data_IF_386011515769
#
_entry.id   IF_386011515769
#
_cell.length_a   1.000
_cell.length_b   1.000
_cell.length_c   1.000
_cell.angle_alpha   90.00
_cell.angle_beta   90.00
_cell.angle_gamma   90.00
#
_symmetry.space_group_name_H-M   'P 1'
#
loop_
_entity.id
_entity.type
_entity.pdbx_description
1 polymer ?
#
# COMPACT_ATOMS: atom_id res chain seq x y z
N UNK A 1 -6.54 38.34 10.60
CA UNK A 1 -7.38 37.99 10.50
C UNK A 1 -7.58 36.69 10.76
N UNK A 2 -7.15 36.14 12.22
CA UNK A 2 -7.94 35.25 12.79
C UNK A 2 -9.46 34.75 12.60
N UNK A 3 -10.14 34.15 12.22
CA UNK A 3 -11.07 32.99 12.65
C UNK A 3 -11.82 31.92 11.80
N UNK A 4 -11.31 31.09 13.39
CA UNK A 4 -12.57 29.94 13.05
C UNK A 4 -11.49 28.69 12.89
N UNK A 5 -10.89 28.39 13.56
CA UNK A 5 -10.66 27.04 13.93
C UNK A 5 -11.68 26.40 15.00
N UNK A 6 -12.67 25.93 14.50
CA UNK A 6 -13.44 25.08 14.81
C UNK A 6 -14.09 23.62 13.63
N UNK A 7 -13.12 23.10 13.25
CA UNK A 7 -14.00 21.88 13.24
C UNK A 7 -12.58 21.60 13.35
N UNK A 8 -12.00 19.98 13.95
CA UNK A 8 -10.89 19.42 14.14
C UNK A 8 -10.47 18.62 13.16
N UNK A 9 -9.90 18.78 12.23
CA UNK A 9 -9.58 17.96 10.85
C UNK A 9 -8.42 17.65 11.31
N UNK A 10 -8.26 16.20 10.96
CA UNK A 10 -7.05 15.06 11.47
C UNK A 10 -6.27 15.71 9.52
N UNK A 11 -5.06 15.70 9.98
CA UNK A 11 -3.98 15.44 8.54
C UNK A 11 -3.61 14.40 8.48
N UNK A 12 -3.60 14.01 7.18
CA UNK A 12 -3.66 12.83 6.47
C UNK A 12 -2.74 12.73 5.32
N UNK A 13 -2.04 11.95 4.82
CA UNK A 13 -1.36 11.91 3.65
C UNK A 13 -2.36 11.05 2.80
N UNK A 14 -2.08 11.47 1.57
CA UNK A 14 -2.49 10.70 0.23
C UNK A 14 -1.74 9.75 0.21
N UNK A 15 -2.38 8.56 -0.18
CA UNK A 15 -1.77 7.09 -0.01
C UNK A 15 -1.51 6.92 -1.38
N UNK A 16 -1.72 7.07 -2.44
CA UNK A 16 -2.41 7.16 -3.76
C UNK A 16 -1.31 6.96 -4.93
N UNK A 17 -0.75 5.99 -5.75
CA UNK A 17 0.04 5.32 -6.55
C UNK A 17 0.66 6.48 -7.25
N UNK A 18 0.35 7.65 -7.28
CA UNK A 18 1.13 8.94 -8.17
C UNK A 18 2.55 8.79 -7.26
N UNK A 19 3.01 8.98 -6.44
CA UNK A 19 4.22 9.01 -5.89
C UNK A 19 3.80 10.80 -4.58
N UNK A 20 2.75 11.52 -4.76
CA UNK A 20 3.20 12.84 -4.35
C UNK A 20 2.83 13.28 -2.99
N UNK A 21 2.35 12.14 -2.58
CA UNK A 21 1.91 12.01 -1.23
C UNK A 21 1.12 13.51 -0.56
N UNK A 22 0.31 14.17 -1.37
CA UNK A 22 -0.58 14.99 -1.00
C UNK A 22 -0.88 15.65 0.07
N UNK A 23 -0.50 16.40 0.90
CA UNK A 23 -1.02 16.72 2.15
C UNK A 23 -3.04 17.20 2.55
N UNK A 24 -3.29 16.07 2.73
CA UNK A 24 -5.10 16.50 2.69
C UNK A 24 -5.29 16.56 4.09
N UNK A 25 -6.57 17.42 4.63
CA UNK A 25 -7.13 17.17 5.91
C UNK A 25 -8.57 16.47 5.84
N UNK A 26 -8.71 15.25 6.80
CA UNK A 26 -9.77 14.82 7.49
C UNK A 26 -10.82 15.28 8.28
N UNK A 27 -11.97 15.45 7.56
CA UNK A 27 -13.31 16.27 8.70
C UNK A 27 -14.01 14.98 9.00
N UNK A 28 -14.03 14.14 10.14
CA UNK A 28 -14.62 13.56 10.61
C UNK A 28 -16.42 13.79 10.84
N UNK A 29 -16.91 14.84 11.09
CA UNK A 29 -18.03 15.19 11.39
C UNK A 29 -18.76 15.73 10.44
N UNK A 30 -18.24 15.64 9.18
CA UNK A 30 -19.34 15.23 8.16
C UNK A 30 -19.86 14.34 8.00
N UNK A 31 -21.04 14.27 7.44
CA UNK A 31 -21.89 12.87 7.06
C UNK A 31 -21.30 12.02 6.27
N UNK A 32 -20.30 10.60 6.97
CA UNK A 32 -19.60 9.71 6.51
C UNK A 32 -18.13 10.56 5.90
N UNK A 33 -17.74 11.28 6.61
CA UNK A 33 -16.64 11.78 6.93
C UNK A 33 -16.07 12.50 4.89
N UNK A 34 -15.01 13.61 4.91
CA UNK A 34 -15.11 14.16 4.36
C UNK A 34 -13.29 14.40 4.15
N UNK A 35 -12.75 14.83 2.50
CA UNK A 35 -11.70 14.67 2.59
C UNK A 35 -11.79 16.40 1.71
N UNK A 36 -10.30 17.21 2.26
CA UNK A 36 -10.49 18.33 1.67
C UNK A 36 -9.03 18.42 1.23
N UNK A 37 -8.29 19.58 0.79
CA UNK A 37 -7.12 20.35 0.96
C UNK A 37 -6.62 20.31 1.94
N UNK A 38 -5.10 20.17 2.15
CA UNK A 38 -4.84 20.62 3.82
C UNK A 38 -4.89 21.69 3.79
N UNK A 39 -5.43 22.47 4.70
CA UNK A 39 -5.18 23.76 5.32
C UNK A 39 -3.60 24.52 5.66
N UNK A 40 -2.81 23.98 6.11
CA UNK A 40 -1.46 23.64 5.79
C UNK A 40 -0.21 23.41 4.58
N UNK A 41 -1.11 23.46 3.54
CA UNK A 41 -0.30 23.05 2.20
C UNK A 41 0.23 24.43 1.61
N UNK A 42 1.55 24.20 1.00
CA UNK A 42 2.23 25.08 0.20
C UNK A 42 0.72 25.91 -0.48
N UNK A 43 0.78 27.19 -0.56
CA UNK A 43 -0.02 27.70 -1.50
C UNK A 43 -0.34 27.25 -3.11
N UNK A 44 0.40 27.16 -3.46
CA UNK A 44 -0.07 26.76 -5.26
C UNK A 44 -0.20 24.66 -5.12
N UNK A 45 -0.48 24.22 -3.94
CA UNK A 45 -0.59 22.60 -3.74
C UNK A 45 -2.05 22.51 -4.14
N UNK A 46 -2.52 21.67 -4.72
CA UNK A 46 -3.85 20.56 -5.01
C UNK A 46 -3.79 19.74 -4.87
N UNK A 47 -4.72 18.91 -4.22
CA UNK A 47 -4.98 17.31 -4.09
C UNK A 47 -6.14 17.27 -5.19
N UNK A 48 -5.54 16.46 -6.68
CA UNK A 48 -6.39 16.09 -7.37
C UNK A 48 -7.60 15.24 -6.49
N UNK A 49 -8.55 14.67 -7.84
CA UNK A 49 -9.90 14.31 -7.37
C UNK A 49 -10.00 13.03 -6.87
N UNK A 50 -8.86 11.82 -7.14
CA UNK A 50 -8.00 10.69 -6.34
C UNK A 50 -8.19 10.77 -5.12
N UNK A 51 -7.29 11.79 -4.82
CA UNK A 51 -6.94 12.62 -3.12
C UNK A 51 -8.28 12.41 -2.31
N UNK A 52 -9.09 13.51 -3.00
CA UNK A 52 -10.19 14.12 -2.29
C UNK A 52 -11.21 12.58 -1.95
N UNK A 53 -11.30 11.65 -3.30
CA UNK A 53 -12.26 10.48 -3.19
C UNK A 53 -12.05 8.85 -2.67
N UNK A 54 -10.70 9.42 -1.59
CA UNK A 54 -10.00 8.02 -1.35
C UNK A 54 -10.84 7.01 -0.33
N UNK A 55 -11.54 8.11 0.52
CA UNK A 55 -13.21 7.47 1.39
C UNK A 55 -13.93 6.71 0.65
N UNK A 56 -14.24 6.66 -0.65
CA UNK A 56 -14.94 5.77 -1.69
C UNK A 56 -14.23 4.52 -1.72
N UNK A 57 -13.03 4.46 -1.75
CA UNK A 57 -12.29 2.93 -1.72
C UNK A 57 -12.37 2.29 -0.55
N UNK A 58 -12.35 3.40 0.91
CA UNK A 58 -12.28 2.89 2.51
C UNK A 58 -13.79 2.29 2.34
N UNK A 59 -14.75 2.70 2.34
CA UNK A 59 -15.92 2.98 2.20
C UNK A 59 -16.53 2.10 1.03
N UNK A 60 -15.97 1.24 0.25
CA UNK A 60 -16.27 0.35 -0.60
C UNK A 60 -17.41 -0.98 -0.58
N UNK A 61 -18.88 -1.19 -1.01
CA UNK A 61 -19.11 -2.19 -0.36
C UNK A 61 -18.76 -3.56 -0.43
N UNK A 62 -18.00 -3.50 -1.37
CA UNK A 62 -17.09 -4.91 -1.70
C UNK A 62 -15.55 -5.13 -1.00
N UNK A 63 -15.34 -4.04 -0.22
CA UNK A 63 -14.54 -4.07 0.72
C UNK A 63 -14.24 -5.69 1.66
N UNK A 64 -12.90 -6.04 1.53
CA UNK A 64 -12.54 -7.06 2.31
C UNK A 64 -12.44 -6.55 3.81
N UNK A 65 -13.12 -7.65 4.84
CA UNK A 65 -13.19 -7.30 5.76
C UNK A 65 -12.47 -8.46 6.95
N UNK A 66 -12.94 -9.38 6.70
CA UNK A 66 -11.72 -10.77 7.16
C UNK A 66 -10.81 -10.94 6.08
N UNK A 67 -10.09 -11.98 6.50
CA UNK A 67 -9.11 -13.01 5.95
C UNK A 67 -9.92 -14.05 5.11
N UNK A 68 -9.76 -14.59 3.72
CA UNK A 68 -10.24 -15.21 2.98
C UNK A 68 -9.00 -16.59 2.40
N UNK A 69 -9.23 -17.98 2.49
CA UNK A 69 -8.51 -19.28 1.87
C UNK A 69 -9.80 -19.63 1.07
N UNK A 70 -8.85 -20.10 0.25
CA UNK A 70 -9.39 -20.43 -1.25
C UNK A 70 -9.48 -22.33 -1.07
N UNK A 71 -11.04 -22.42 -1.16
CA UNK A 71 -11.02 -24.16 -1.00
C UNK A 71 -11.67 -24.43 -2.82
N UNK A 72 -11.87 -23.98 -3.35
CA UNK A 72 -11.94 -24.21 -4.56
C UNK A 72 -10.77 -24.54 -5.57
N UNK A 73 -10.41 -24.71 -7.24
CA UNK A 73 -9.50 -24.51 -7.84
C UNK A 73 -8.74 -23.38 -8.18
N UNK A 74 -7.70 -22.89 -8.57
CA UNK A 74 -7.41 -21.55 -8.99
C UNK A 74 -8.12 -21.15 -10.43
N UNK A 75 -8.88 -20.05 -9.72
CA UNK A 75 -9.56 -19.29 -10.94
C UNK A 75 -10.59 -19.23 -10.77
N UNK A 76 -11.61 -20.26 -10.02
CA UNK A 76 -13.31 -20.85 -9.56
C UNK A 76 -13.52 -19.93 -8.50
N UNK A 77 -13.12 -18.69 -7.94
CA UNK A 77 -13.20 -17.61 -7.32
C UNK A 77 -14.09 -18.05 -5.76
N UNK A 78 -13.92 -19.31 -5.30
CA UNK A 78 -14.24 -19.46 -4.28
C UNK A 78 -13.43 -19.90 -2.99
N UNK A 79 -14.06 -19.07 -2.16
CA UNK A 79 -13.48 -18.96 -0.82
C UNK A 79 -14.61 -19.13 0.56
N UNK A 80 -13.52 -19.50 1.47
CA UNK A 80 -14.33 -18.86 2.69
C UNK A 80 -13.70 -17.97 3.64
N UNK A 81 -14.44 -17.09 4.66
CA UNK A 81 -13.81 -16.86 5.59
C UNK A 81 -12.69 -17.62 6.17
N UNK A 82 -11.99 -17.17 7.35
CA UNK A 82 -10.96 -17.70 7.85
C UNK A 82 -10.56 -16.61 9.16
N UNK A 83 -9.91 -17.24 10.26
CA UNK A 83 -9.26 -16.31 11.34
C UNK A 83 -7.68 -15.50 10.91
N UNK A 84 -7.66 -14.47 11.22
CA UNK A 84 -6.28 -14.15 11.43
C UNK A 84 -5.21 -15.26 11.81
N UNK A 85 -5.33 -16.00 12.62
CA UNK A 85 -4.59 -16.88 13.34
C UNK A 85 -4.70 -17.82 12.26
N UNK A 86 -5.80 -18.82 11.76
CA UNK A 86 -5.71 -18.99 10.54
C UNK A 86 -4.92 -19.07 9.47
N UNK A 87 -5.22 -18.02 8.67
CA UNK A 87 -4.72 -17.40 8.04
C UNK A 87 -2.90 -17.36 7.75
N UNK A 88 -2.74 -16.69 8.91
CA UNK A 88 -1.33 -16.66 9.10
C UNK A 88 -0.92 -17.88 9.67
N UNK A 89 -1.10 -18.65 10.12
CA UNK A 89 -0.73 -20.34 10.10
C UNK A 89 -0.67 -21.05 9.19
N UNK A 90 -1.52 -20.81 8.17
CA UNK A 90 -1.55 -21.41 6.58
C UNK A 90 -0.19 -21.08 5.94
N UNK A 91 -0.12 -19.25 6.45
CA UNK A 91 0.71 -18.94 5.14
C UNK A 91 2.02 -19.32 6.09
N UNK A 92 2.24 -19.12 6.97
CA UNK A 92 3.78 -20.31 8.14
C UNK A 92 4.09 -21.34 7.52
N UNK A 93 2.79 -22.65 7.35
CA UNK A 93 3.19 -23.65 7.44
C UNK A 93 3.66 -23.66 5.14
N UNK A 94 2.80 -22.96 4.59
CA UNK A 94 3.09 -22.81 3.11
C UNK A 94 4.50 -22.68 3.16
N UNK A 95 4.73 -21.57 3.23
CA UNK A 95 6.28 -20.36 3.21
C UNK A 95 7.40 -21.08 3.67
N UNK A 96 7.10 -21.69 4.71
CA UNK A 96 7.89 -22.53 5.75
C UNK A 96 8.37 -23.73 4.82
N UNK A 97 7.43 -24.84 4.43
CA UNK A 97 7.30 -25.99 3.59
C UNK A 97 7.76 -25.83 2.34
N UNK A 98 7.75 -25.10 1.49
CA UNK A 98 8.42 -24.57 0.32
C UNK A 98 9.65 -24.23 0.69
N UNK A 99 9.92 -23.44 1.65
CA UNK A 99 11.91 -22.95 1.68
C UNK A 99 12.59 -24.27 2.17
N UNK A 100 11.58 -25.01 3.02
CA UNK A 100 12.43 -26.20 3.23
C UNK A 100 13.22 -27.70 2.49
N UNK A 101 11.89 -27.75 1.49
CA UNK A 101 11.69 -28.34 -0.05
C UNK A 101 12.80 -28.05 -1.00
N UNK A 102 12.77 -26.63 -1.23
CA UNK A 102 13.19 -26.12 -2.38
C UNK A 102 14.34 -25.22 -2.47
N UNK A 103 14.35 -24.53 -0.72
CA UNK A 103 14.93 -23.60 -0.66
C UNK A 103 14.79 -22.36 -1.02
N UNK A 104 15.60 -21.21 -0.38
CA UNK A 104 14.98 -19.51 -0.19
C UNK A 104 14.72 -18.66 -1.46
N UNK A 105 15.02 -19.67 -2.97
CA UNK A 105 14.48 -18.99 -4.44
C UNK A 105 13.33 -19.53 -4.27
N UNK A 106 13.26 -20.64 -3.90
CA UNK A 106 11.47 -20.95 -4.54
C UNK A 106 10.61 -19.71 -4.37
N UNK A 107 10.61 -19.21 -3.00
CA UNK A 107 9.64 -17.49 -2.75
C UNK A 107 10.23 -16.67 -3.19
N UNK A 108 8.79 -15.66 -4.15
CA UNK A 108 9.17 -14.94 -4.80
C UNK A 108 8.43 -13.39 -4.03
N UNK A 109 9.60 -12.63 -3.41
CA UNK A 109 9.44 -11.26 -2.63
C UNK A 109 8.49 -10.57 -3.72
N UNK A 110 7.74 -10.20 -3.53
CA UNK A 110 6.57 -9.70 -4.30
C UNK A 110 6.17 -8.62 -3.36
N UNK A 111 6.11 -7.40 -3.80
CA UNK A 111 5.37 -6.06 -3.07
C UNK A 111 4.45 -4.86 -4.24
N UNK A 112 3.52 -4.94 -3.90
CA UNK A 112 2.94 -3.74 -4.72
C UNK A 112 1.66 -3.33 -4.09
N UNK A 113 1.48 -2.26 -4.22
CA UNK A 113 0.15 -1.49 -3.35
C UNK A 113 -0.71 -0.51 -4.15
N UNK A 114 -2.16 0.25 -4.50
CA UNK A 114 -2.42 1.30 -4.63
C UNK A 114 -2.34 2.22 -3.60
N UNK A 115 -1.08 2.13 -2.43
CA UNK A 115 -1.28 2.43 -1.47
C UNK A 115 0.77 2.91 -1.21
N UNK A 116 1.62 3.24 -2.48
CA UNK A 116 2.81 3.11 -1.68
C UNK A 116 3.80 3.64 -1.05
N UNK A 117 3.08 5.08 -0.50
CA UNK A 117 4.34 6.20 0.45
C UNK A 117 3.63 6.20 1.39
N UNK A 118 2.86 5.82 2.47
CA UNK A 118 2.82 5.43 4.15
C UNK A 118 4.13 4.80 5.17
N UNK A 119 4.65 5.81 5.52
CA UNK A 119 5.77 5.38 6.32
C UNK A 119 6.01 4.47 7.06
N UNK A 120 4.67 3.71 7.67
CA UNK A 120 4.33 2.55 8.13
C UNK A 120 3.70 1.39 7.61
N UNK A 121 3.15 1.72 5.97
CA UNK A 121 3.14 0.81 5.05
C UNK A 121 3.88 0.98 3.39
N UNK A 122 4.84 1.48 3.42
CA UNK A 122 5.55 1.13 2.77
C UNK A 122 5.64 -0.17 2.23
N UNK A 123 4.92 -0.57 1.45
CA UNK A 123 5.05 -2.32 1.34
C UNK A 123 6.18 -2.84 0.88
N UNK A 124 7.15 -2.23 -0.23
CA UNK A 124 8.61 -2.79 -0.41
C UNK A 124 9.17 -2.63 0.72
N UNK A 125 9.15 -1.69 1.50
CA UNK A 125 9.96 -1.46 2.54
C UNK A 125 9.87 -2.89 3.42
N UNK A 126 8.48 -2.92 4.05
CA UNK A 126 8.42 -4.21 4.92
C UNK A 126 8.27 -5.28 4.31
N UNK A 127 7.52 -5.44 3.49
CA UNK A 127 8.02 -6.91 2.49
C UNK A 127 9.25 -7.45 2.26
N UNK A 128 10.15 -6.20 1.71
CA UNK A 128 11.64 -6.76 2.06
C UNK A 128 12.19 -6.47 3.22
N UNK A 129 12.31 -6.21 4.49
CA UNK A 129 12.60 -6.63 5.87
C UNK A 129 12.42 -8.08 5.95
N UNK A 130 10.95 -8.30 5.71
CA UNK A 130 10.12 -9.87 6.00
C UNK A 130 10.86 -10.25 5.44
N UNK A 131 11.22 -10.70 4.11
CA UNK A 131 11.96 -11.28 3.23
C UNK A 131 13.30 -11.82 3.83
N UNK A 132 14.20 -10.83 4.20
CA UNK A 132 15.29 -10.86 4.25
C UNK A 132 15.51 -11.57 5.74
N UNK A 133 14.38 -11.13 7.03
CA UNK A 133 14.46 -11.81 8.17
C UNK A 133 14.11 -13.35 7.80
N UNK A 134 13.48 -13.93 6.93
CA UNK A 134 12.96 -15.42 6.54
C UNK A 134 14.04 -16.03 5.79
N UNK A 135 15.11 -15.44 5.86
CA UNK A 135 16.45 -16.10 4.64
C UNK A 135 17.04 -15.74 3.29
N UNK A 136 16.18 -14.73 2.95
CA UNK A 136 16.08 -14.36 1.52
C UNK A 136 15.23 -15.16 0.63
N UNK A 137 15.10 -14.50 -0.83
CA UNK A 137 14.19 -14.56 -1.89
C UNK A 137 14.71 -14.26 -2.85
N UNK A 138 13.45 -14.80 -4.01
CA UNK A 138 13.83 -14.34 -5.25
C UNK A 138 13.19 -12.83 -5.32
N UNK A 139 13.83 -11.51 -5.54
CA UNK A 139 13.51 -10.63 -6.10
C UNK A 139 13.15 -10.38 -7.89
N UNK A 140 12.67 -9.16 -7.71
CA UNK A 140 12.65 -8.53 -8.84
C UNK A 140 13.78 -7.68 -9.21
N UNK A 141 13.79 -7.32 -10.49
CA UNK A 141 14.61 -6.33 -10.44
C UNK A 141 14.21 -5.02 -11.82
N UNK A 142 14.33 -3.95 -11.39
CA UNK A 142 13.65 -2.87 -12.14
C UNK A 142 12.36 -2.61 -11.72
N UNK A 143 11.74 -1.67 -12.33
CA UNK A 143 10.74 -1.34 -12.18
C UNK A 143 9.80 -0.92 -13.36
N UNK A 144 8.37 -1.51 -13.40
CA UNK A 144 7.63 -1.52 -14.91
C UNK A 144 7.35 0.17 -14.97
N UNK A 145 7.11 1.05 -14.32
CA UNK A 145 6.78 2.11 -14.36
C UNK A 145 8.18 3.13 -14.95
N UNK A 146 9.30 3.09 -14.09
CA UNK A 146 10.46 4.14 -14.42
C UNK A 146 11.41 3.45 -14.66
N UNK A 147 11.57 2.36 -14.86
CA UNK A 147 12.99 1.54 -15.39
C UNK A 147 13.69 2.81 -16.20
N UNK A 148 13.01 2.89 -17.74
CA UNK A 148 13.45 3.38 -18.58
C UNK A 148 14.48 4.60 -18.38
N UNK A 149 13.57 5.57 -17.28
CA UNK A 149 13.92 6.64 -16.80
C UNK A 149 15.04 6.43 -15.99
N UNK A 150 14.99 5.95 -14.74
CA UNK A 150 16.20 5.54 -13.95
C UNK A 150 17.39 5.22 -14.55
N UNK A 151 17.27 4.58 -15.80
CA UNK A 151 18.52 4.12 -16.69
C UNK A 151 19.28 5.31 -17.06
N UNK A 152 18.41 6.01 -18.01
CA UNK A 152 18.56 7.14 -18.93
C UNK A 152 19.32 8.17 -17.67
N UNK A 153 18.82 8.32 -16.58
CA UNK A 153 19.16 9.27 -15.71
C UNK A 153 20.18 9.08 -15.22
N UNK A 154 21.31 7.82 -14.52
CA UNK A 154 22.14 7.78 -14.04
C UNK A 154 23.10 8.43 -15.40
N UNK A 155 23.22 7.96 -16.40
CA UNK A 155 23.78 8.54 -17.56
C UNK A 155 23.89 9.21 -17.80
N UNK A 156 22.97 10.25 -17.71
CA UNK A 156 23.03 11.61 -18.80
C UNK A 156 23.26 12.53 -17.30
N UNK A 157 22.68 12.85 -16.24
CA UNK A 157 22.90 13.35 -15.11
C UNK A 157 24.19 12.92 -14.15
N UNK A 158 24.39 11.75 -13.93
CA UNK A 158 25.65 11.27 -13.30
C UNK A 158 25.39 10.37 -12.01
N UNK A 159 23.77 10.61 -11.34
CA UNK A 159 23.03 9.73 -10.47
C UNK A 159 23.89 8.39 -9.98
N UNK A 160 24.57 8.24 -9.06
CA UNK A 160 24.84 6.52 -8.74
C UNK A 160 23.77 6.62 -7.35
#
# INVERSE_FOLDING_TARGET
MSSNADSSFIPVACNRDCGATCPLAYYPESAGGMLKDNPLKAERMRSCLRGLKALDTINAPDRLKSPLIRIGERGSGEFREASWDEALDLTVEKLQGLKNRFGDEALLGLSGSGACRSALHNTGKVAGRFFNLLGNTTRTHGYYSNAAASYTTSLVLGGR
#
